data_IF_060227949565
#
_entry.id   IF_060227949565
#
_cell.length_a   1.000
_cell.length_b   1.000
_cell.length_c   1.000
_cell.angle_alpha   90.00
_cell.angle_beta   90.00
_cell.angle_gamma   90.00
#
_symmetry.space_group_name_H-M   'P 1'
#
loop_
_entity.id
_entity.type
_entity.pdbx_description
1 polymer ?
#
# COMPACT_ATOMS: atom_id res chain seq x y z
N UNK A 1 5.55 8.95 -36.54
CA UNK A 1 6.17 9.04 -34.90
C UNK A 1 4.84 7.52 -34.50
N UNK A 2 6.10 7.00 -33.88
CA UNK A 2 4.48 5.62 -33.56
C UNK A 2 3.41 6.31 -33.16
N UNK A 3 2.39 5.50 -32.96
CA UNK A 3 1.46 5.76 -32.04
C UNK A 3 1.77 5.53 -30.90
N UNK A 4 1.18 6.11 -29.73
CA UNK A 4 1.05 5.66 -28.48
C UNK A 4 0.05 4.28 -28.45
N UNK A 5 0.75 3.33 -27.09
CA UNK A 5 0.09 2.02 -27.56
C UNK A 5 -1.61 2.13 -27.02
N UNK A 6 -2.72 2.07 -27.43
CA UNK A 6 -4.22 1.29 -26.87
C UNK A 6 -3.97 0.59 -25.27
N UNK A 7 -4.62 1.07 -24.49
CA UNK A 7 -4.81 0.64 -23.11
C UNK A 7 -6.45 0.31 -22.46
N UNK A 8 -6.63 -0.57 -22.69
CA UNK A 8 -7.83 -1.13 -21.72
C UNK A 8 -7.60 -1.07 -20.15
N UNK A 9 -8.67 -0.57 -19.78
CA UNK A 9 -8.97 -0.56 -17.73
C UNK A 9 -10.14 -1.57 -17.55
N UNK A 10 -9.90 -2.72 -17.33
CA UNK A 10 -11.11 -3.65 -16.97
C UNK A 10 -11.55 -3.71 -15.63
N UNK A 11 -12.62 -3.29 -15.11
CA UNK A 11 -13.00 -3.08 -13.70
C UNK A 11 -13.01 -1.87 -13.79
N UNK A 12 -12.87 -0.69 -14.49
CA UNK A 12 -12.36 0.96 -13.90
C UNK A 12 -13.88 1.09 -13.39
N UNK A 13 -14.62 0.85 -12.85
CA UNK A 13 -15.94 1.35 -11.85
C UNK A 13 -15.44 0.81 -10.54
N UNK A 14 -14.52 -0.46 -9.92
CA UNK A 14 -14.51 -1.05 -8.75
C UNK A 14 -13.24 0.18 -8.25
N UNK A 15 -13.03 -0.38 -6.60
CA UNK A 15 -12.54 0.61 -5.72
C UNK A 15 -11.26 1.10 -6.54
N UNK A 16 -10.20 -0.37 -6.87
CA UNK A 16 -8.71 -0.22 -7.69
C UNK A 16 -9.28 0.20 -9.02
N UNK A 17 -10.06 0.33 -9.65
CA UNK A 17 -9.96 0.88 -11.26
C UNK A 17 -10.23 1.90 -11.15
N UNK A 18 -10.80 2.89 -9.87
CA UNK A 18 -10.89 4.02 -9.98
C UNK A 18 -10.01 4.59 -9.34
N UNK A 19 -9.42 4.11 -8.50
CA UNK A 19 -8.04 4.66 -8.17
C UNK A 19 -6.62 4.38 -9.48
N UNK A 20 -6.97 3.62 -10.02
CA UNK A 20 -6.19 3.24 -11.54
C UNK A 20 -6.58 4.87 -12.51
N UNK A 21 -7.42 5.13 -12.59
CA UNK A 21 -7.78 6.34 -13.25
C UNK A 21 -7.38 7.68 -13.08
N UNK A 22 -7.29 7.89 -11.56
CA UNK A 22 -6.81 8.59 -11.14
C UNK A 22 -5.39 8.83 -11.48
N UNK A 23 -4.33 7.91 -10.54
CA UNK A 23 -3.26 7.06 -10.70
C UNK A 23 -2.95 7.74 -12.85
N UNK A 24 -3.15 6.94 -13.55
CA UNK A 24 -3.44 7.49 -15.08
C UNK A 24 -3.40 9.02 -15.12
N UNK A 25 -4.05 9.59 -14.55
CA UNK A 25 -4.06 11.21 -14.65
C UNK A 25 -2.96 12.17 -14.12
N UNK A 26 -2.57 11.48 -13.04
CA UNK A 26 -1.54 12.03 -12.20
C UNK A 26 0.04 11.43 -13.17
N UNK A 27 0.33 10.73 -13.62
CA UNK A 27 1.64 9.53 -14.05
C UNK A 27 1.85 10.61 -15.38
N UNK A 28 2.80 10.29 -15.81
CA UNK A 28 3.60 10.66 -17.03
C UNK A 28 2.47 9.90 -17.76
N UNK A 29 2.30 10.67 -19.93
CA UNK A 29 1.17 10.16 -20.79
C UNK A 29 2.23 9.19 -21.45
N UNK A 30 1.69 7.94 -21.36
CA UNK A 30 2.73 7.19 -21.93
C UNK A 30 1.27 5.79 -23.30
N UNK A 31 0.06 6.53 -23.13
CA UNK A 31 -1.06 5.70 -23.62
C UNK A 31 -1.71 6.95 -24.29
N UNK A 32 -2.10 5.76 -25.62
CA UNK A 32 -2.82 7.12 -26.79
C UNK A 32 -4.21 6.46 -25.92
N UNK A 33 -5.29 5.87 -27.19
CA UNK A 33 -7.00 5.76 -26.53
C UNK A 33 -6.63 4.77 -25.36
N UNK A 34 -7.21 5.34 -24.42
CA UNK A 34 -7.78 4.68 -22.92
C UNK A 34 -9.61 4.14 -23.23
N UNK A 35 -9.28 2.59 -23.14
CA UNK A 35 -10.85 1.69 -23.36
C UNK A 35 -11.23 1.78 -21.58
N UNK A 36 -11.95 2.10 -21.08
CA UNK A 36 -12.88 1.91 -19.69
C UNK A 36 -13.95 0.49 -19.84
N UNK A 37 -13.53 -0.74 -19.48
CA UNK A 37 -14.28 -1.47 -19.06
C UNK A 37 -14.62 -1.98 -18.21
N UNK A 38 -15.94 -2.53 -18.01
CA UNK A 38 -17.22 -2.73 -17.08
C UNK A 38 -18.18 -4.15 -17.33
N UNK A 39 -18.62 -4.28 -16.19
CA UNK A 39 -20.12 -5.52 -16.37
C UNK A 39 -20.96 -4.65 -16.66
N UNK A 40 -22.23 -5.22 -17.36
CA UNK A 40 -23.22 -4.48 -18.28
C UNK A 40 -23.59 -3.18 -17.03
N UNK A 41 -23.89 -3.48 -15.96
CA UNK A 41 -24.79 -2.92 -15.26
C UNK A 41 -23.40 -0.89 -14.96
N UNK A 42 -22.41 -1.26 -15.64
CA UNK A 42 -22.28 -0.08 -15.79
C UNK A 42 -21.70 0.60 -17.05
N UNK A 43 -22.22 -0.13 -17.92
CA UNK A 43 -22.08 0.48 -19.57
C UNK A 43 -22.91 1.74 -19.38
N UNK A 44 -22.51 3.06 -19.86
CA UNK A 44 -22.80 4.19 -20.10
C UNK A 44 -22.45 5.40 -18.80
N UNK A 45 -22.23 4.66 -17.81
CA UNK A 45 -21.69 5.26 -16.67
C UNK A 45 -20.18 6.18 -17.47
N UNK A 46 -19.42 7.28 -16.79
CA UNK A 46 -18.60 8.24 -17.27
C UNK A 46 -18.02 8.37 -15.84
N UNK A 47 -16.59 8.11 -16.44
CA UNK A 47 -15.67 7.88 -15.31
C UNK A 47 -14.02 8.57 -16.13
N UNK A 48 -13.84 9.98 -14.82
CA UNK A 48 -12.65 10.99 -15.48
C UNK A 48 -11.25 9.99 -15.13
N UNK A 49 -10.88 10.74 -16.62
CA UNK A 49 -9.37 9.76 -16.89
C UNK A 49 -8.57 10.27 -17.94
N UNK A 50 -7.76 10.79 -17.62
CA UNK A 50 -6.50 11.78 -18.63
C UNK A 50 -6.83 13.21 -18.55
N UNK A 51 -7.67 14.09 -17.36
CA UNK A 51 -8.63 14.93 -18.03
C UNK A 51 -10.00 15.31 -18.82
N UNK A 52 -10.43 13.57 -19.30
CA UNK A 52 -11.03 13.88 -19.87
C UNK A 52 -12.50 12.58 -19.06
N UNK A 53 -13.87 12.71 -19.44
CA UNK A 53 -14.25 11.74 -19.28
C UNK A 53 -14.80 10.65 -20.68
N UNK A 54 -14.83 10.17 -19.77
CA UNK A 54 -14.37 8.42 -20.79
C UNK A 54 -15.94 7.84 -20.35
N UNK A 55 -16.46 7.02 -21.52
CA UNK A 55 -18.12 6.30 -21.00
C UNK A 55 -17.18 5.10 -20.95
N UNK A 56 -17.70 4.22 -20.28
CA UNK A 56 -17.66 3.05 -19.75
C UNK A 56 -18.47 1.93 -20.72
N UNK A 57 -17.95 1.12 -21.42
CA UNK A 57 -17.66 0.20 -22.31
C UNK A 57 -18.26 -1.49 -21.56
N UNK A 58 -19.03 -2.11 -22.26
CA UNK A 58 -19.43 -3.60 -22.07
C UNK A 58 -18.10 -3.96 -22.16
N UNK A 59 -17.67 -5.43 -21.19
CA UNK A 59 -16.85 -6.27 -21.53
C UNK A 59 -17.59 -7.53 -22.49
N UNK A 60 -16.96 -7.25 -23.59
CA UNK A 60 -17.35 -8.50 -24.61
C UNK A 60 -15.63 -8.69 -25.54
N UNK A 61 -15.66 -9.96 -26.30
CA UNK A 61 -14.37 -9.54 -27.02
C UNK A 61 -13.50 -8.91 -27.84
N UNK A 62 -14.40 -8.30 -28.37
CA UNK A 62 -14.34 -6.97 -29.32
C UNK A 62 -13.77 -5.56 -28.86
N UNK A 63 -14.08 -5.53 -27.89
CA UNK A 63 -13.82 -4.67 -26.45
C UNK A 63 -12.24 -4.19 -26.63
N UNK A 64 -11.05 -5.10 -26.72
CA UNK A 64 -9.85 -5.94 -26.97
C UNK A 64 -9.70 -5.95 -28.53
N UNK A 65 -10.36 -5.66 -29.51
CA UNK A 65 -10.13 -5.42 -30.53
C UNK A 65 -8.93 -3.87 -30.47
N UNK A 66 -7.29 -3.93 -31.08
CA UNK A 66 -6.84 -2.87 -31.07
C UNK A 66 -5.71 -2.40 -29.94
N UNK A 67 -6.11 -3.45 -28.37
CA UNK A 67 -5.73 -3.12 -27.37
C UNK A 67 -4.17 -3.61 -27.50
N UNK A 68 -3.63 -2.81 -27.00
CA UNK A 68 -2.12 -3.20 -26.78
C UNK A 68 -1.69 -3.56 -25.69
N UNK A 69 -2.22 -3.06 -24.07
CA UNK A 69 -1.87 -3.24 -22.64
C UNK A 69 -3.44 -3.89 -22.60
N UNK A 70 -3.83 -4.79 -22.12
CA UNK A 70 -5.15 -4.56 -20.88
C UNK A 70 -4.89 -4.89 -19.55
N UNK A 71 -5.23 -3.88 -18.32
CA UNK A 71 -5.25 -3.78 -16.99
C UNK A 71 -6.49 -4.42 -16.46
N UNK A 72 -5.84 -5.28 -15.79
CA UNK A 72 -7.80 -6.03 -15.02
C UNK A 72 -7.75 -5.97 -13.68
N UNK A 73 -8.23 -5.18 -13.12
CA UNK A 73 -8.87 -4.93 -11.77
C UNK A 73 -10.29 -5.72 -11.70
N UNK A 74 -10.27 -6.64 -11.41
CA UNK A 74 -11.45 -7.41 -11.48
C UNK A 74 -11.45 -9.08 -10.46
N UNK A 75 -12.39 -9.82 -9.73
CA UNK A 75 -12.35 -10.74 -9.27
C UNK A 75 -11.58 -12.18 -10.22
N UNK A 76 -11.16 -12.87 -9.22
CA UNK A 76 -10.52 -14.10 -9.64
C UNK A 76 -11.26 -14.79 -11.13
N UNK A 77 -12.36 -15.31 -10.49
CA UNK A 77 -13.20 -15.97 -11.71
C UNK A 77 -13.22 -15.49 -13.24
N UNK A 78 -13.15 -13.70 -13.15
CA UNK A 78 -13.74 -12.63 -14.43
C UNK A 78 -12.07 -13.19 -15.07
N UNK A 79 -11.25 -12.47 -14.40
CA UNK A 79 -10.15 -12.54 -14.88
C UNK A 79 -9.39 -13.86 -15.57
N UNK A 80 -10.07 -15.22 -14.75
CA UNK A 80 -9.28 -16.48 -15.66
C UNK A 80 -10.64 -16.96 -16.67
N UNK A 81 -11.45 -16.03 -16.93
CA UNK A 81 -12.32 -15.78 -18.00
C UNK A 81 -12.03 -14.94 -19.08
N UNK A 82 -11.67 -13.73 -18.87
CA UNK A 82 -11.36 -12.50 -19.86
C UNK A 82 -10.11 -12.50 -20.19
N UNK A 83 -9.28 -12.49 -19.31
CA UNK A 83 -7.96 -12.75 -19.48
C UNK A 83 -7.05 -13.16 -20.82
N UNK A 84 -7.10 -14.38 -21.45
CA UNK A 84 -7.36 -15.53 -22.03
C UNK A 84 -7.83 -14.79 -23.41
N UNK A 85 -9.23 -14.19 -23.37
CA UNK A 85 -10.19 -13.41 -24.54
C UNK A 85 -9.34 -12.18 -24.87
N UNK A 86 -8.65 -11.43 -23.95
CA UNK A 86 -7.60 -10.86 -24.31
C UNK A 86 -6.43 -10.64 -24.95
N UNK A 87 -5.54 -12.20 -24.31
CA UNK A 87 -4.39 -12.01 -25.10
C UNK A 87 -4.54 -13.06 -26.72
N UNK A 88 -6.16 -13.33 -26.73
CA UNK A 88 -6.13 -13.98 -28.03
C UNK A 88 -6.31 -13.14 -29.01
N UNK A 89 -6.98 -11.84 -28.88
CA UNK A 89 -6.91 -10.42 -29.47
C UNK A 89 -5.35 -9.60 -29.47
N UNK A 90 -4.24 -9.79 -29.20
CA UNK A 90 -3.04 -9.63 -29.48
C UNK A 90 -3.02 -8.59 -28.15
N UNK A 91 -3.31 -8.29 -26.80
CA UNK A 91 -3.14 -7.38 -26.01
C UNK A 91 -2.27 -8.43 -25.04
N UNK A 92 -1.05 -7.79 -24.54
CA UNK A 92 -0.97 -8.13 -23.08
C UNK A 92 -1.73 -8.01 -22.16
N UNK A 93 -1.86 -8.76 -21.18
CA UNK A 93 -2.33 -8.18 -19.94
C UNK A 93 -1.60 -8.31 -19.09
N UNK A 94 -2.34 -7.10 -18.15
CA UNK A 94 -1.25 -6.99 -16.73
C UNK A 94 -2.12 -7.16 -15.39
N UNK A 95 -2.61 -8.57 -14.58
CA UNK A 95 -3.46 -9.07 -14.12
C UNK A 95 -3.64 -8.56 -12.41
N UNK A 96 -4.50 -7.91 -11.96
CA UNK A 96 -4.44 -7.95 -10.40
C UNK A 96 -5.03 -8.92 -9.56
N UNK A 97 -5.71 -9.82 -10.36
CA UNK A 97 -6.77 -11.02 -9.71
C UNK A 97 -5.44 -12.14 -9.29
N UNK A 98 -5.63 -12.93 -8.31
CA UNK A 98 -4.94 -13.89 -7.99
C UNK A 98 -4.81 -15.22 -8.99
N UNK A 99 -5.53 -15.21 -9.89
CA UNK A 99 -6.22 -16.36 -10.89
C UNK A 99 -4.90 -16.92 -11.58
N UNK A 100 -3.46 -16.20 -11.77
CA UNK A 100 -2.63 -16.22 -12.63
C UNK A 100 -1.26 -16.37 -12.10
N UNK A 101 -1.49 -16.15 -10.62
CA UNK A 101 -0.26 -15.51 -9.94
C UNK A 101 0.80 -16.83 -9.64
N UNK A 102 0.43 -17.67 -9.18
CA UNK A 102 1.18 -19.42 -9.00
C UNK A 102 1.28 -19.74 -10.30
N UNK A 103 0.77 -19.50 -11.63
CA UNK A 103 0.48 -20.40 -12.87
C UNK A 103 2.54 -20.04 -13.12
N UNK A 104 3.17 -20.99 -13.55
CA UNK A 104 4.69 -21.00 -13.77
C UNK A 104 4.78 -20.71 -14.95
N UNK A 105 3.97 -19.98 -16.16
CA UNK A 105 4.40 -19.64 -17.22
C UNK A 105 3.17 -18.19 -17.29
N UNK A 106 3.13 -17.31 -16.11
CA UNK A 106 2.90 -16.26 -16.08
C UNK A 106 4.07 -15.74 -14.85
N UNK A 107 4.67 -14.51 -15.34
CA UNK A 107 5.51 -13.62 -14.27
C UNK A 107 5.23 -13.25 -13.24
N UNK A 108 4.97 -13.23 -11.81
CA UNK A 108 4.55 -12.40 -11.01
C UNK A 108 5.64 -11.30 -10.30
N UNK A 109 5.07 -10.26 -10.79
CA UNK A 109 5.96 -9.03 -10.57
C UNK A 109 5.77 -7.81 -10.04
N UNK A 110 7.06 -7.10 -9.38
CA UNK A 110 7.35 -6.08 -8.90
C UNK A 110 7.94 -4.87 -9.42
N UNK A 111 8.05 -3.97 -10.08
CA UNK A 111 8.66 -3.41 -10.63
C UNK A 111 9.96 -2.96 -10.17
N UNK A 112 10.13 -2.54 -8.78
CA UNK A 112 11.18 -2.49 -8.14
C UNK A 112 12.03 -3.46 -7.99
N UNK A 113 11.70 -4.98 -7.60
CA UNK A 113 12.60 -6.15 -7.30
C UNK A 113 12.42 -6.82 -8.91
N UNK A 114 11.68 -7.09 -9.66
CA UNK A 114 12.11 -7.89 -10.84
C UNK A 114 11.11 -7.50 -12.02
N UNK A 115 12.15 -6.30 -12.42
CA UNK A 115 11.10 -5.99 -13.60
C UNK A 115 11.72 -6.83 -14.94
N UNK A 116 12.74 -7.44 -15.14
CA UNK A 116 12.97 -7.85 -16.10
C UNK A 116 11.85 -9.17 -16.60
N UNK A 117 11.15 -9.86 -15.42
CA UNK A 117 10.61 -10.70 -15.34
C UNK A 117 9.44 -10.06 -16.51
N UNK A 118 8.77 -9.13 -16.86
CA UNK A 118 7.71 -8.70 -17.28
C UNK A 118 7.91 -9.35 -19.45
N UNK A 119 9.23 -9.57 -19.52
CA UNK A 119 9.53 -10.41 -20.68
C UNK A 119 9.41 -11.70 -20.70
N UNK A 120 9.62 -12.36 -19.47
CA UNK A 120 8.83 -13.99 -19.69
C UNK A 120 7.73 -14.34 -19.27
N UNK A 121 6.88 -13.81 -20.16
CA UNK A 121 5.46 -13.81 -20.41
C UNK A 121 5.11 -14.78 -21.47
N UNK A 122 4.71 -16.08 -21.38
CA UNK A 122 4.83 -16.86 -22.59
C UNK A 122 2.99 -16.83 -22.84
N UNK A 123 2.52 -17.10 -21.67
CA UNK A 123 0.76 -16.85 -21.85
C UNK A 123 0.24 -15.25 -22.15
N UNK A 124 1.02 -14.42 -22.80
CA UNK A 124 0.78 -12.89 -22.72
C UNK A 124 0.44 -12.19 -21.31
N UNK A 125 0.28 -12.98 -20.45
CA UNK A 125 0.05 -12.16 -19.29
C UNK A 125 1.06 -12.00 -18.06
N UNK A 126 0.80 -10.96 -17.34
CA UNK A 126 1.63 -10.55 -16.32
C UNK A 126 1.06 -10.58 -15.32
N UNK A 127 1.30 -11.53 -13.72
CA UNK A 127 0.52 -10.81 -12.56
C UNK A 127 0.89 -10.07 -11.48
N UNK A 128 -0.24 -8.88 -10.95
CA UNK A 128 0.42 -8.08 -10.02
C UNK A 128 -0.24 -9.35 -8.72
N UNK A 129 0.67 -8.81 -7.77
CA UNK A 129 0.85 -9.53 -6.60
C UNK A 129 -0.45 -8.93 -5.53
N UNK A 130 -0.42 -9.54 -4.50
CA UNK A 130 -1.78 -9.44 -3.78
C UNK A 130 -1.16 -7.91 -2.70
N UNK A 131 -2.29 -7.17 -2.33
CA UNK A 131 -2.03 -5.48 -1.88
C UNK A 131 -1.17 -6.42 -0.32
N UNK A 132 -1.28 -7.36 0.39
CA UNK A 132 -0.48 -7.43 1.54
C UNK A 132 0.95 -7.90 1.30
N UNK A 133 1.27 -8.38 0.12
CA UNK A 133 2.43 -8.72 0.28
C UNK A 133 2.91 -8.00 -0.31
N UNK A 134 2.77 -6.79 -1.29
CA UNK A 134 2.87 -5.62 -1.70
C UNK A 134 3.18 -4.92 -1.02
N UNK A 135 2.27 -4.77 0.16
CA UNK A 135 3.05 -3.66 1.36
C UNK A 135 4.32 -4.19 2.36
N UNK A 136 4.41 -5.45 2.35
CA UNK A 136 5.92 -5.87 2.83
C UNK A 136 6.71 -5.71 2.10
N UNK A 137 6.66 -6.26 0.81
CA UNK A 137 7.79 -6.91 0.08
C UNK A 137 8.43 -5.64 -0.69
N UNK A 138 8.68 -4.58 -0.46
CA UNK A 138 9.07 -3.31 -0.97
C UNK A 138 10.13 -3.18 -0.04
N UNK A 139 9.96 -3.33 1.45
CA UNK A 139 11.07 -3.17 2.26
C UNK A 139 11.77 -4.84 2.76
N UNK A 140 11.00 -5.88 2.34
CA UNK A 140 11.93 -7.03 2.88
C UNK A 140 13.04 -7.56 1.79
N UNK A 141 12.54 -7.11 0.21
CA UNK A 141 13.21 -7.44 -0.98
C UNK A 141 14.55 -6.67 -0.78
N UNK A 142 14.79 -5.15 -0.30
CA UNK A 142 15.91 -4.64 -0.12
C UNK A 142 17.22 -5.36 0.67
N UNK A 143 16.25 -5.77 1.61
CA UNK A 143 16.84 -6.68 2.79
C UNK A 143 17.26 -7.76 2.59
N UNK A 144 16.65 -8.37 2.15
CA UNK A 144 16.91 -9.55 1.29
C UNK A 144 18.09 -9.70 0.38
N UNK A 145 18.50 -8.91 -0.50
CA UNK A 145 19.19 -8.63 -0.73
C UNK A 145 20.63 -8.52 -0.51
N UNK A 146 20.73 -7.59 1.19
CA UNK A 146 21.67 -7.18 1.84
C UNK A 146 21.98 -8.52 3.03
N UNK A 147 21.24 -8.88 3.40
CA UNK A 147 21.45 -10.23 4.34
C UNK A 147 20.54 -11.41 4.21
N UNK A 148 20.47 -11.49 3.11
CA UNK A 148 20.12 -13.22 2.83
C UNK A 148 19.18 -13.51 3.88
N UNK A 149 17.68 -13.09 3.33
CA UNK A 149 16.59 -13.76 4.04
C UNK A 149 15.93 -15.11 4.22
N UNK A 150 15.85 -15.80 5.39
CA UNK A 150 15.67 -17.56 5.26
C UNK A 150 14.22 -17.51 5.97
N UNK A 151 13.55 -16.78 7.03
CA UNK A 151 12.31 -17.09 7.57
C UNK A 151 11.60 -15.38 7.58
N UNK A 152 10.14 -15.75 7.32
CA UNK A 152 9.11 -14.60 7.28
C UNK A 152 8.43 -14.89 8.46
N UNK A 153 8.25 -14.19 9.34
CA UNK A 153 6.93 -14.58 10.43
C UNK A 153 5.98 -12.98 10.72
N UNK A 154 4.67 -13.43 10.15
CA UNK A 154 3.80 -12.15 9.44
C UNK A 154 2.61 -11.86 10.72
N UNK A 155 2.25 -10.57 10.71
CA UNK A 155 1.18 -10.81 11.50
C UNK A 155 0.11 -9.22 10.81
N UNK A 156 -0.39 -9.22 9.83
CA UNK A 156 -1.12 -7.95 8.97
C UNK A 156 -2.47 -8.03 9.61
N UNK A 157 -2.72 -6.19 9.66
CA UNK A 157 -3.79 -5.77 9.85
C UNK A 157 -3.86 -4.84 8.67
N UNK A 158 -5.14 -5.36 8.48
CA UNK A 158 -5.80 -5.26 6.95
C UNK A 158 -6.97 -4.11 6.95
N UNK A 159 -6.74 -3.29 5.88
CA UNK A 159 -7.89 -2.49 6.05
C UNK A 159 -9.12 -2.69 4.95
N UNK A 160 -10.40 -2.59 5.42
CA UNK A 160 -11.44 -3.19 4.58
C UNK A 160 -11.71 -2.94 3.22
N UNK A 161 -10.81 -2.06 2.76
CA UNK A 161 -11.14 -1.52 1.24
C UNK A 161 -10.34 -2.46 0.63
N UNK A 162 -9.47 -3.80 0.77
CA UNK A 162 -9.43 -5.09 0.51
C UNK A 162 -9.76 -5.75 -0.09
N UNK A 163 -11.12 -5.55 0.68
CA UNK A 163 -12.65 -6.40 0.42
C UNK A 163 -13.49 -5.49 -0.87
N UNK A 164 -12.64 -4.83 -1.57
CA UNK A 164 -13.63 -3.61 -2.74
C UNK A 164 -14.49 -2.73 -1.37
N UNK A 165 -15.03 -2.03 -2.66
CA UNK A 165 -16.46 -1.02 -2.11
C UNK A 165 -17.57 -1.61 -1.06
N UNK A 166 -17.87 -2.99 -1.26
CA UNK A 166 -18.84 -3.17 -0.60
C UNK A 166 -17.99 -3.15 1.32
N UNK A 167 -16.86 -3.44 0.86
CA UNK A 167 -16.15 -3.67 2.53
C UNK A 167 -16.14 -2.18 3.21
N UNK A 168 -15.57 -1.50 2.51
CA UNK A 168 -15.83 0.00 3.07
C UNK A 168 -17.49 0.26 3.30
N UNK A 169 -18.55 -0.26 2.73
CA UNK A 169 -19.51 0.69 2.94
C UNK A 169 -20.14 -0.15 3.96
N UNK A 170 -19.56 -1.53 4.04
CA UNK A 170 -20.17 -2.61 5.65
C UNK A 170 -19.42 -1.66 6.92
N UNK A 171 -18.26 -0.84 6.87
CA UNK A 171 -17.64 -0.19 7.55
C UNK A 171 -18.10 1.28 8.24
N UNK A 172 -18.51 1.51 7.29
CA UNK A 172 -19.34 2.67 7.49
C UNK A 172 -20.95 2.07 8.07
N UNK A 173 -21.48 1.45 7.64
CA UNK A 173 -22.62 0.86 8.31
C UNK A 173 -22.67 0.56 9.25
N UNK A 174 -21.82 -0.21 9.87
CA UNK A 174 -21.63 -0.64 10.96
C UNK A 174 -21.10 0.47 12.23
N UNK A 175 -20.78 1.61 11.89
CA UNK A 175 -20.14 2.36 12.69
C UNK A 175 -21.21 3.24 12.85
N UNK A 176 -21.77 3.33 11.32
CA UNK A 176 -23.46 4.08 11.68
C UNK A 176 -24.17 3.78 12.87
N UNK A 177 -23.88 2.30 12.88
CA UNK A 177 -24.98 1.78 14.06
C UNK A 177 -24.65 2.07 15.42
N UNK A 178 -23.69 1.95 15.67
CA UNK A 178 -23.00 2.16 17.02
C UNK A 178 -22.64 3.31 17.75
N UNK A 179 -22.81 4.72 16.27
CA UNK A 179 -22.29 5.99 16.82
C UNK A 179 -23.07 6.37 18.26
N UNK A 180 -22.42 6.62 19.42
CA UNK A 180 -23.11 7.64 20.33
C UNK A 180 -23.61 6.46 21.60
N UNK A 181 -23.02 5.31 21.35
CA UNK A 181 -23.31 4.41 22.39
C UNK A 181 -21.66 4.32 23.14
N UNK A 182 -21.85 4.70 24.11
CA UNK A 182 -20.14 4.91 25.26
C UNK A 182 -19.92 3.57 25.93
N UNK A 183 -21.18 2.50 26.17
CA UNK A 183 -20.40 1.28 26.93
C UNK A 183 -20.40 0.05 25.65
N UNK A 184 -20.68 -0.05 24.24
CA UNK A 184 -20.42 -0.69 23.58
C UNK A 184 -18.81 -1.49 23.85
N UNK A 185 -18.59 -2.44 23.91
CA UNK A 185 -17.07 -3.24 23.19
C UNK A 185 -16.91 -3.19 24.84
N UNK A 186 -17.55 -3.36 25.90
CA UNK A 186 -17.30 -3.76 27.36
C UNK A 186 -17.78 -4.64 27.77
N UNK A 187 -18.64 -5.30 27.16
CA UNK A 187 -19.35 -6.64 27.62
C UNK A 187 -19.55 -7.12 26.75
N UNK A 188 -19.15 -8.81 26.55
CA UNK A 188 -19.26 -10.16 25.83
C UNK A 188 -20.47 -9.92 24.64
N UNK A 189 -20.25 -9.58 23.47
CA UNK A 189 -21.06 -10.10 21.97
C UNK A 189 -22.21 -8.62 22.08
N UNK A 190 -21.82 -7.60 23.08
CA UNK A 190 -22.90 -6.36 22.88
C UNK A 190 -22.70 -5.70 21.59
N UNK A 191 -21.70 -5.25 20.64
CA UNK A 191 -21.25 -4.61 19.55
C UNK A 191 -21.88 -5.61 18.29
N UNK A 192 -21.96 -7.30 18.57
CA UNK A 192 -22.24 -8.07 17.52
C UNK A 192 -24.02 -7.94 17.94
N UNK A 193 -24.11 -8.11 18.80
CA UNK A 193 -26.01 -7.57 19.15
C UNK A 193 -26.38 -5.87 18.66
N UNK A 194 -25.89 -5.20 18.92
CA UNK A 194 -25.62 -3.70 17.91
C UNK A 194 -25.71 -3.62 16.50
N UNK A 195 -24.52 -4.68 15.82
CA UNK A 195 -24.54 -4.54 14.46
C UNK A 195 -25.32 -5.38 13.89
N UNK A 196 -25.87 -6.47 14.47
CA UNK A 196 -26.71 -7.13 13.45
C UNK A 196 -26.03 -8.30 12.49
N UNK A 197 -26.56 -8.39 11.82
CA UNK A 197 -26.31 -9.60 10.88
C UNK A 197 -25.71 -8.76 9.27
N UNK A 198 -25.93 -7.81 9.05
CA UNK A 198 -25.59 -6.98 7.96
C UNK A 198 -23.86 -6.78 8.27
N UNK A 199 -23.04 -7.74 7.63
CA UNK A 199 -21.54 -7.67 8.04
C UNK A 199 -20.82 -7.28 7.13
N UNK A 200 -21.65 -7.49 5.72
CA UNK A 200 -21.16 -7.05 4.35
C UNK A 200 -20.00 -8.12 3.61
N UNK A 201 -19.09 -8.16 3.33
CA UNK A 201 -18.45 -9.11 3.00
C UNK A 201 -17.54 -9.90 4.58
N UNK A 202 -17.93 -9.69 5.42
CA UNK A 202 -16.87 -10.02 6.80
C UNK A 202 -17.76 -10.90 7.18
N UNK A 203 -16.75 -12.07 8.25
CA UNK A 203 -17.32 -13.30 9.13
C UNK A 203 -17.79 -12.49 10.33
N UNK A 204 -17.73 -11.57 10.57
CA UNK A 204 -17.76 -11.19 12.14
C UNK A 204 -17.86 -9.44 11.84
N UNK A 205 -18.63 -8.40 12.83
CA UNK A 205 -18.29 -7.14 12.83
C UNK A 205 -16.89 -7.15 13.05
N UNK A 206 -16.79 -6.01 12.32
CA UNK A 206 -15.29 -5.36 12.32
C UNK A 206 -15.49 -3.69 13.39
N UNK A 207 -16.75 -3.00 13.49
CA UNK A 207 -16.70 -2.08 14.02
C UNK A 207 -16.01 -2.97 15.86
N UNK A 208 -15.21 -1.50 16.08
CA UNK A 208 -14.35 -1.59 17.23
C UNK A 208 -14.44 -3.50 17.74
N UNK A 209 -14.13 -4.08 16.36
CA UNK A 209 -13.36 -5.28 16.49
C UNK A 209 -12.14 -5.78 15.91
N UNK A 210 -11.57 -7.01 16.17
CA UNK A 210 -10.48 -7.52 15.29
C UNK A 210 -10.93 -9.19 14.79
N UNK A 211 -10.60 -9.04 13.44
CA UNK A 211 -11.23 -10.47 12.81
C UNK A 211 -10.09 -11.22 12.15
N UNK A 212 -9.28 -12.19 13.13
CA UNK A 212 -7.98 -12.83 12.29
C UNK A 212 -8.56 -13.78 11.36
N UNK A 213 -9.22 -13.33 10.28
CA UNK A 213 -9.43 -14.08 9.41
C UNK A 213 -9.65 -12.93 8.14
N UNK A 214 -8.72 -14.00 6.56
CA UNK A 214 -9.01 -13.05 5.54
C UNK A 214 -9.09 -13.64 4.51
N UNK A 215 -9.91 -13.68 3.58
CA UNK A 215 -10.04 -14.53 2.56
C UNK A 215 -10.97 -15.88 2.25
N UNK A 216 -10.84 -16.97 1.71
CA UNK A 216 -11.32 -18.04 1.58
C UNK A 216 -10.93 -19.20 2.95
N UNK A 217 -11.14 -20.19 3.29
CA UNK A 217 -10.32 -21.41 3.59
C UNK A 217 -9.76 -21.89 3.14
N UNK A 218 -8.56 -22.48 3.62
CA UNK A 218 -7.74 -23.18 2.60
C UNK A 218 -7.40 -24.62 3.73
N UNK A 219 -6.76 -25.27 2.70
CA UNK A 219 -6.45 -26.74 3.45
C UNK A 219 -5.72 -26.63 5.25
N UNK A 220 -5.91 -27.08 5.73
CA UNK A 220 -4.91 -27.71 7.09
C UNK A 220 -5.67 -26.31 7.95
N UNK A 221 -6.27 -25.28 7.70
CA UNK A 221 -6.90 -24.15 8.59
C UNK A 221 -6.37 -23.20 8.31
N UNK A 222 -5.79 -23.38 7.23
CA UNK A 222 -4.99 -21.74 6.52
C UNK A 222 -5.99 -20.89 5.93
N UNK A 223 -5.84 -19.12 5.96
CA UNK A 223 -6.62 -18.69 4.58
C UNK A 223 -5.54 -18.68 3.45
N UNK A 224 -6.40 -18.57 2.38
CA UNK A 224 -5.90 -18.34 1.07
C UNK A 224 -5.35 -16.59 1.02
N UNK A 225 -5.40 -15.89 2.12
CA UNK A 225 -4.31 -14.49 2.39
C UNK A 225 -3.02 -15.35 2.88
N UNK A 226 -2.87 -16.12 3.95
CA UNK A 226 -2.03 -16.50 4.55
C UNK A 226 -1.28 -17.03 3.37
N UNK A 227 -1.62 -18.11 2.62
CA UNK A 227 -0.94 -18.75 2.07
C UNK A 227 -0.68 -18.19 0.34
N UNK A 228 -1.53 -16.63 0.61
CA UNK A 228 -0.90 -15.50 -0.97
C UNK A 228 0.66 -15.08 -0.35
N UNK A 229 0.83 -14.03 0.72
CA UNK A 229 1.36 -14.40 1.35
C UNK A 229 2.98 -14.80 1.65
N UNK A 230 2.65 -16.09 1.66
CA UNK A 230 4.00 -17.62 1.24
C UNK A 230 4.48 -17.47 0.49
N UNK A 231 3.42 -17.72 -0.79
CA UNK A 231 3.38 -18.15 -1.97
C UNK A 231 3.79 -17.04 -2.97
N UNK A 232 3.44 -15.91 -2.59
CA UNK A 232 4.09 -14.61 -3.84
C UNK A 232 5.73 -14.17 -3.26
N UNK A 233 5.41 -13.90 -2.17
CA UNK A 233 6.94 -14.13 -1.40
C UNK A 233 7.97 -14.84 -2.18
N UNK A 234 7.56 -16.25 -1.95
CA UNK A 234 8.57 -16.87 -2.36
C UNK A 234 8.97 -16.81 -4.09
N UNK A 235 7.70 -16.53 -4.74
CA UNK A 235 8.12 -16.58 -6.10
C UNK A 235 8.67 -15.18 -6.66
N UNK A 236 8.52 -14.10 -6.31
CA UNK A 236 8.99 -13.17 -6.19
C UNK A 236 10.18 -12.84 -5.71
N UNK A 237 11.22 -13.35 -5.12
CA UNK A 237 12.02 -13.20 -4.46
C UNK A 237 12.65 -13.83 -4.72
N UNK A 238 12.38 -14.79 -5.68
CA UNK A 238 13.10 -16.73 -6.20
C UNK A 238 13.58 -17.49 -4.66
N UNK A 239 12.86 -17.62 -3.87
CA UNK A 239 13.45 -18.19 -2.71
C UNK A 239 12.50 -19.30 -2.49
N UNK A 240 12.20 -20.44 -3.45
CA UNK A 240 11.27 -21.45 -2.96
C UNK A 240 11.12 -22.11 -1.68
N UNK A 241 12.23 -22.20 -1.36
CA UNK A 241 12.12 -22.33 0.44
C UNK A 241 12.21 -21.32 1.15
N UNK A 242 11.47 -20.42 1.06
CA UNK A 242 11.88 -19.34 2.11
C UNK A 242 10.63 -19.89 3.34
N UNK A 243 10.82 -20.06 4.40
CA UNK A 243 9.97 -19.97 5.79
C UNK A 243 8.88 -19.22 5.59
N UNK A 244 8.03 -19.12 5.69
CA UNK A 244 7.15 -18.06 6.17
C UNK A 244 5.64 -18.52 7.06
N UNK A 245 5.58 -17.75 7.90
CA UNK A 245 4.73 -18.01 8.78
C UNK A 245 3.34 -17.39 8.70
N UNK A 246 1.81 -16.53 8.71
CA UNK A 246 1.24 -15.71 8.23
C UNK A 246 0.01 -15.76 8.88
N UNK A 247 -0.35 -14.47 9.34
CA UNK A 247 -1.48 -14.48 10.53
C UNK A 247 -2.35 -12.90 9.72
N UNK A 248 -3.55 -13.55 9.22
CA UNK A 248 -4.62 -12.60 8.18
C UNK A 248 -5.54 -11.47 9.13
N UNK A 249 -5.19 -10.49 9.51
CA UNK A 249 -6.56 -9.92 10.42
C UNK A 249 -7.15 -8.99 9.29
N UNK A 250 -8.58 -8.98 9.75
CA UNK A 250 -8.96 -7.76 8.89
C UNK A 250 -9.20 -6.82 10.20
N UNK A 251 -8.93 -5.83 10.26
CA UNK A 251 -9.12 -4.09 11.28
C UNK A 251 -10.22 -2.93 10.96
N UNK A 252 -10.52 -2.68 11.71
CA UNK A 252 -11.84 -0.99 11.64
C UNK A 252 -10.79 -0.05 10.83
N UNK A 253 -9.97 -0.66 9.91
CA UNK A 253 -9.36 0.68 9.39
C UNK A 253 -9.67 0.52 7.59
N UNK A 254 -10.26 2.12 7.47
CA UNK A 254 -11.02 1.93 6.13
C UNK A 254 -9.96 1.59 4.90
N UNK A 255 -8.80 2.52 4.56
CA UNK A 255 -7.65 2.02 3.53
C UNK A 255 -6.39 2.27 4.58
N UNK A 256 -5.37 1.37 3.91
CA UNK A 256 -3.59 1.08 4.19
C UNK A 256 -3.52 -0.13 5.62
N UNK A 257 -3.02 -1.28 4.66
CA UNK A 257 -2.88 -2.28 5.28
C UNK A 257 -1.72 -1.60 6.14
N UNK A 258 -1.84 -3.11 7.43
CA UNK A 258 -0.11 -2.70 8.03
C UNK A 258 0.20 -4.08 8.63
N UNK A 259 1.66 -4.25 8.64
CA UNK A 259 2.43 -5.89 8.69
C UNK A 259 3.15 -5.17 9.99
N UNK A 260 3.11 -6.43 10.77
CA UNK A 260 4.22 -6.30 12.16
C UNK A 260 5.17 -7.98 11.53
N UNK A 261 6.59 -7.00 11.19
CA UNK A 261 7.17 -8.47 9.65
C UNK A 261 8.02 -8.44 10.88
N UNK A 262 8.52 -10.34 11.45
CA UNK A 262 9.36 -10.44 12.10
C UNK A 262 10.30 -11.46 10.71
N UNK A 263 11.58 -10.77 10.59
CA UNK A 263 12.68 -11.33 9.38
C UNK A 263 13.79 -12.01 10.43
N UNK A 264 14.11 -13.52 9.92
CA UNK A 264 15.35 -13.69 10.15
C UNK A 264 16.16 -14.21 8.87
N UNK A 265 17.28 -13.79 8.89
CA UNK A 265 18.55 -13.85 7.73
C UNK A 265 19.89 -14.33 8.12
N UNK A 266 20.30 -14.45 6.63
CA UNK A 266 21.70 -15.38 6.95
C UNK A 266 22.46 -15.28 7.69
N UNK A 267 22.82 -13.93 7.65
CA UNK A 267 23.87 -13.01 8.55
C UNK A 267 23.12 -12.28 9.65
N UNK A 268 24.45 -11.86 10.55
CA UNK A 268 23.78 -10.67 11.54
C UNK A 268 23.34 -9.57 11.09
N UNK A 269 22.56 -8.65 11.78
CA UNK A 269 21.81 -7.61 10.86
C UNK A 269 22.35 -6.41 11.87
N UNK A 270 22.44 -5.31 11.42
CA UNK A 270 22.55 -4.00 11.94
C UNK A 270 21.58 -3.25 11.75
N UNK A 271 20.98 -2.72 12.69
CA UNK A 271 19.00 -1.64 12.82
C UNK A 271 19.55 -0.64 11.95
N UNK A 272 20.89 -0.14 12.50
CA UNK A 272 21.19 1.23 11.85
C UNK A 272 21.45 0.87 9.96
N UNK A 273 22.09 -0.11 9.73
CA UNK A 273 22.39 0.02 8.43
C UNK A 273 21.22 -0.65 8.12
N UNK A 274 20.37 -1.63 8.53
CA UNK A 274 18.78 -2.04 7.95
C UNK A 274 18.39 -0.89 7.64
N UNK A 275 18.08 0.58 8.53
CA UNK A 275 17.59 1.91 7.70
C UNK A 275 18.25 2.11 7.04
N UNK A 276 19.77 2.50 6.72
CA UNK A 276 20.46 2.95 5.56
C UNK A 276 19.58 2.46 4.28
N UNK A 277 19.48 1.07 4.61
CA UNK A 277 19.07 0.05 3.22
C UNK A 277 17.93 0.14 3.20
N UNK A 278 17.00 0.67 4.00
CA UNK A 278 15.62 0.76 3.39
C UNK A 278 15.12 2.43 2.99
N UNK A 279 16.45 3.52 3.18
CA UNK A 279 16.40 4.80 3.25
C UNK A 279 16.73 5.11 1.68
N UNK A 280 17.08 4.38 1.51
CA UNK A 280 17.88 3.79 0.21
C UNK A 280 16.87 3.14 -0.81
N UNK A 281 16.08 2.79 -0.66
CA UNK A 281 15.12 1.55 -1.63
C UNK A 281 14.20 2.83 -2.08
N UNK A 282 14.09 2.27 -3.54
CA UNK A 282 12.90 3.14 -3.84
C UNK A 282 11.96 2.79 -3.76
N UNK A 283 10.57 3.42 -3.61
CA UNK A 283 9.02 3.29 -3.15
C UNK A 283 8.86 3.02 -1.83
N UNK A 284 10.23 3.22 -0.82
CA UNK A 284 10.01 3.13 0.21
C UNK A 284 9.99 4.84 0.94
N UNK A 285 9.47 4.72 1.75
CA UNK A 285 9.67 5.51 3.20
C UNK A 285 10.06 5.48 4.54
N UNK A 286 10.83 5.64 5.21
CA UNK A 286 10.81 5.31 6.74
C UNK A 286 10.94 6.50 7.21
N UNK A 287 10.18 6.10 8.51
CA UNK A 287 9.69 6.88 9.48
C UNK A 287 9.80 6.11 10.59
N UNK A 288 11.12 6.63 11.63
CA UNK A 288 11.41 5.42 12.70
C UNK A 288 12.23 5.95 13.46
N UNK A 289 11.08 7.15 14.25
CA UNK A 289 12.11 7.73 15.81
C UNK A 289 10.70 7.52 16.81
N UNK A 290 10.99 6.23 17.49
CA UNK A 290 10.08 6.17 18.38
C UNK A 290 10.15 6.96 19.82
N UNK A 291 11.44 7.53 19.48
CA UNK A 291 11.61 8.37 20.71
C UNK A 291 10.96 9.90 20.84
N UNK A 292 10.72 10.15 19.63
CA UNK A 292 10.08 11.25 19.00
C UNK A 292 8.80 10.99 18.87
N UNK A 293 8.25 9.88 18.95
CA UNK A 293 6.74 9.71 18.59
C UNK A 293 6.35 9.03 16.77
N UNK A 294 7.39 8.51 16.38
CA UNK A 294 7.10 8.95 14.64
C UNK A 294 7.63 7.75 14.30
N UNK A 295 6.24 6.79 13.49
CA UNK A 295 6.27 5.51 13.20
C UNK A 295 5.06 5.50 12.49
N UNK A 296 5.51 4.99 11.09
CA UNK A 296 4.53 4.33 9.94
C UNK A 296 2.90 4.18 11.23
N UNK A 297 1.76 4.84 10.16
CA UNK A 297 0.33 4.14 10.51
C UNK A 297 -0.30 4.49 9.00
N UNK A 298 -1.36 3.74 9.16
CA UNK A 298 -2.34 4.02 7.98
C UNK A 298 -2.93 5.35 7.50
N UNK A 299 -3.28 6.12 8.62
CA UNK A 299 -4.33 6.89 8.61
C UNK A 299 -2.87 8.41 7.70
N UNK A 300 -1.65 7.99 8.06
CA UNK A 300 -0.40 9.32 7.20
C UNK A 300 -0.46 8.93 5.50
N UNK A 301 -0.20 7.31 5.68
CA UNK A 301 -0.03 6.56 3.99
C UNK A 301 -0.72 6.54 2.86
N UNK A 302 -2.22 6.51 3.45
CA UNK A 302 -3.25 6.40 2.76
C UNK A 302 -3.48 8.06 1.52
N UNK A 303 -3.44 7.60 0.62
CA UNK A 303 -3.65 8.26 -0.56
C UNK A 303 -1.68 8.62 -1.24
N UNK A 304 -0.85 7.88 -0.97
CA UNK A 304 0.45 7.96 -1.06
C UNK A 304 0.62 6.73 -1.93
N UNK A 305 2.10 6.96 -2.66
CA UNK A 305 2.57 6.23 -3.58
C UNK A 305 3.56 4.91 -3.16
N UNK A 306 4.07 5.05 -1.77
CA UNK A 306 5.30 4.77 -1.21
C UNK A 306 4.86 3.66 0.34
N UNK A 307 5.75 2.65 0.17
CA UNK A 307 5.62 1.52 1.64
C UNK A 307 6.23 2.52 2.35
N UNK A 308 5.68 2.95 3.87
CA UNK A 308 6.00 3.34 4.73
C UNK A 308 6.59 2.72 5.66
N UNK A 309 7.71 2.55 6.55
CA UNK A 309 8.27 1.84 6.69
C UNK A 309 9.06 2.14 8.46
N UNK A 310 9.03 1.81 9.13
CA UNK A 310 9.55 1.77 10.75
C UNK A 310 9.42 0.96 11.46
N UNK A 311 9.58 1.22 12.82
CA UNK A 311 9.71 0.33 14.29
C UNK A 311 10.80 -0.64 13.91
N UNK A 312 11.84 -0.32 13.34
CA UNK A 312 12.83 -1.20 13.09
C UNK A 312 14.29 -1.45 14.18
N UNK A 313 14.45 -3.08 14.49
CA UNK A 313 15.36 -3.06 15.44
C UNK A 313 15.59 -4.45 15.25
N UNK A 314 16.62 -4.69 15.99
CA UNK A 314 17.23 -6.04 15.97
C UNK A 314 16.10 -6.57 16.78
N UNK A 315 16.04 -8.31 16.75
CA UNK A 315 15.46 -8.89 18.10
C UNK A 315 16.58 -9.08 18.94
N UNK A 316 16.13 -9.45 20.30
CA UNK A 316 16.95 -9.43 21.49
C UNK A 316 17.32 -10.40 21.41
N UNK A 317 17.09 -11.82 20.82
CA UNK A 317 17.51 -12.99 21.51
C UNK A 317 17.72 -13.53 20.36
N UNK A 318 17.79 -13.33 19.02
CA UNK A 318 18.40 -13.29 17.49
C UNK A 318 19.05 -12.51 16.93
N UNK A 319 20.39 -12.48 16.79
CA UNK A 319 21.26 -11.41 15.88
C UNK A 319 21.32 -10.97 14.56
N UNK A 320 20.38 -12.20 14.02
CA UNK A 320 20.33 -12.34 12.57
C UNK A 320 18.88 -11.98 12.54
N UNK A 321 17.78 -11.62 13.43
CA UNK A 321 16.35 -11.30 13.31
C UNK A 321 16.26 -10.12 13.12
N UNK A 322 15.15 -9.48 12.30
CA UNK A 322 15.05 -8.10 12.67
C UNK A 322 13.63 -7.48 12.92
N UNK A 323 12.75 -6.98 13.85
CA UNK A 323 11.80 -6.69 13.83
C UNK A 323 11.20 -4.99 12.65
N UNK A 324 10.33 -5.25 12.13
CA UNK A 324 9.32 -4.20 11.64
C UNK A 324 8.64 -3.66 11.65
N UNK A 325 7.39 -2.35 11.49
CA UNK A 325 6.17 -2.41 10.95
C UNK A 325 6.85 -1.87 9.45
N UNK A 326 5.55 -2.03 8.72
CA UNK A 326 5.12 -1.35 7.58
C UNK A 326 3.84 -1.31 6.95
N UNK A 327 3.32 -0.02 6.61
CA UNK A 327 2.36 0.52 5.99
C UNK A 327 1.77 1.00 4.86
N UNK A 328 1.19 0.90 3.87
CA UNK A 328 0.78 0.95 2.66
C UNK A 328 -0.64 1.44 2.00
N UNK A 329 -1.13 2.18 1.05
CA UNK A 329 -1.89 2.17 1.02
C UNK A 329 -2.19 0.72 -0.16
N UNK A 330 -2.92 -0.01 0.28
CA UNK A 330 -3.56 -0.91 -0.48
C UNK A 330 -4.18 -1.17 -1.81
N UNK A 331 -4.99 0.31 -1.85
CA UNK A 331 -5.62 0.54 -3.40
C UNK A 331 -4.57 0.77 -4.22
N UNK A 332 -3.52 1.62 -3.98
CA UNK A 332 -2.51 2.23 -4.74
C UNK A 332 -1.29 1.25 -4.92
N UNK A 333 -0.11 1.67 -4.07
CA UNK A 333 0.78 0.22 -4.04
C UNK A 333 0.74 -1.21 -4.18
N UNK A 334 -0.41 -1.36 -3.29
CA UNK A 334 -0.98 -2.60 -3.15
C UNK A 334 -1.99 -3.11 -4.64
N UNK A 335 -1.98 -2.49 -5.70
CA UNK A 335 -2.90 -2.91 -6.45
C UNK A 335 -2.55 -1.68 -7.80
N UNK A 336 -3.39 -0.85 -7.81
CA UNK A 336 -3.85 0.43 -8.85
C UNK A 336 -2.12 0.78 -9.45
N UNK A 337 -1.41 1.39 -8.15
CA UNK A 337 -0.14 1.63 -9.14
C UNK A 337 0.69 0.63 -9.50
N UNK A 338 0.71 -0.68 -8.30
CA UNK A 338 2.14 -1.63 -9.05
C UNK A 338 1.28 -2.20 -10.33
N UNK A 339 0.22 -2.86 -10.87
CA UNK A 339 -0.13 -2.70 -12.24
C UNK A 339 -0.31 -1.77 -13.12
N UNK A 340 -0.31 -0.45 -12.89
CA UNK A 340 0.51 0.28 -13.49
C UNK A 340 1.71 0.55 -14.14
N UNK A 341 2.47 0.24 -12.85
CA UNK A 341 3.91 0.82 -13.11
C UNK A 341 4.71 -0.50 -14.40
N UNK A 342 4.12 -1.93 -13.89
CA UNK A 342 4.05 -3.13 -14.60
C UNK A 342 3.69 -2.88 -16.16
N UNK A 343 2.53 -2.24 -16.82
CA UNK A 343 2.39 -1.67 -17.74
C UNK A 343 3.72 -0.70 -18.65
N UNK A 344 3.68 0.41 -17.59
CA UNK A 344 4.46 1.47 -18.34
C UNK A 344 5.64 0.38 -18.14
N UNK A 345 6.34 -0.33 -17.98
CA UNK A 345 7.62 -1.13 -18.42
C UNK A 345 7.04 -2.37 -19.81
N UNK A 346 6.21 -1.93 -20.50
CA UNK A 346 5.87 -2.53 -21.68
C UNK A 346 5.93 -1.58 -22.76
N UNK A 347 5.68 -0.42 -22.59
CA UNK A 347 5.44 0.94 -23.22
C UNK A 347 6.90 1.42 -23.27
N UNK A 348 8.29 1.05 -22.55
CA UNK A 348 9.15 1.40 -22.67
C UNK A 348 10.20 0.40 -23.26
N UNK A 349 10.69 1.37 -24.18
CA UNK A 349 12.26 0.15 -25.31
C UNK A 349 12.93 -0.32 -24.25
N UNK A 350 13.36 -1.78 -23.59
CA UNK A 350 13.87 -2.25 -22.24
C UNK A 350 15.44 -2.44 -23.17
N UNK A 351 16.48 -1.90 -22.51
CA UNK A 351 17.94 -2.18 -22.29
C UNK A 351 18.11 -3.62 -22.99
N UNK A 352 19.36 -3.98 -23.97
CA UNK A 352 19.57 -5.40 -23.90
C UNK A 352 20.05 -6.19 -22.20
N UNK A 353 19.34 -7.72 -21.91
CA UNK A 353 19.73 -8.30 -20.85
C UNK A 353 21.24 -8.32 -20.86
N UNK A 354 21.59 -6.99 -19.97
CA UNK A 354 22.60 -7.69 -19.57
C UNK A 354 22.46 -8.17 -18.67
N UNK A 355 23.40 -9.93 -17.99
CA UNK A 355 22.72 -10.55 -17.17
C UNK A 355 23.06 -9.89 -15.87
N UNK A 356 22.19 -10.03 -14.37
CA UNK A 356 23.12 -9.26 -13.21
C UNK A 356 24.04 -10.70 -12.82
N UNK A 357 25.48 -9.67 -12.60
CA UNK A 357 26.34 -10.52 -11.68
C UNK A 357 25.81 -11.49 -10.37
N UNK A 358 25.06 -12.84 -10.49
CA UNK A 358 25.19 -13.87 -9.40
C UNK A 358 26.18 -13.27 -8.78
N UNK A 359 26.19 -12.98 -7.00
CA UNK A 359 27.00 -13.15 -5.97
C UNK A 359 27.65 -14.76 -6.11
N UNK A 360 29.02 -15.00 -6.66
CA UNK A 360 29.17 -16.19 -6.56
C UNK A 360 29.32 -16.70 -5.00
N UNK A 361 29.22 -18.00 -4.62
CA UNK A 361 28.62 -18.14 -2.97
C UNK A 361 30.08 -18.24 -2.33
N UNK A 362 30.04 -17.48 -1.55
CA UNK A 362 31.59 -17.72 -0.80
C UNK A 362 31.69 -19.51 -0.67
N UNK A 363 32.74 -20.15 -0.93
CA UNK A 363 32.92 -21.42 -0.54
C UNK A 363 32.98 -21.52 1.13
N UNK A 364 32.30 -22.20 1.95
CA UNK A 364 32.31 -22.38 3.22
C UNK A 364 33.73 -23.27 3.67
N UNK A 365 35.11 -23.09 3.22
CA UNK A 365 35.99 -23.71 3.48
C UNK A 365 37.68 -22.36 3.59
N UNK A 366 36.75 -21.00 3.70
CA UNK A 366 37.90 -20.05 4.05
C UNK A 366 37.56 -20.17 5.90
N UNK A 367 37.85 -21.01 6.57
CA UNK A 367 38.47 -20.48 8.09
C UNK A 367 39.58 -19.67 7.86
N UNK A 368 39.46 -18.37 7.78
CA UNK A 368 40.87 -17.11 8.29
C UNK A 368 41.09 -17.65 9.63
N UNK A 369 42.46 -18.32 9.65
CA UNK A 369 43.14 -18.44 10.76
C UNK A 369 43.18 -16.58 11.64
N UNK A 370 43.09 -16.64 12.78
CA UNK A 370 43.48 -15.45 13.48
C UNK A 370 45.35 -15.15 13.34
N UNK A 371 45.32 -14.35 13.11
CA UNK A 371 46.91 -13.66 13.25
C UNK A 371 47.43 -13.76 14.99
N UNK A 372 48.40 -14.64 15.52
CA UNK A 372 48.92 -14.01 16.41
C UNK A 372 49.64 -12.68 16.71
N UNK A 373 49.57 -12.21 18.24
CA UNK A 373 50.17 -11.06 17.85
C UNK A 373 51.56 -10.88 18.17
N UNK A 374 52.44 -10.20 17.48
CA UNK A 374 54.00 -10.03 17.63
C UNK A 374 53.98 -9.06 16.77
N UNK A 375 54.55 -8.26 17.09
CA UNK A 375 55.72 -5.93 17.25
C UNK A 375 55.03 -5.16 16.45
N UNK A 376 54.55 -4.34 17.52
CA UNK A 376 53.93 -2.84 16.80
C UNK A 376 55.72 -2.45 17.13
N UNK A 377 55.97 -1.36 15.91
CA UNK A 377 56.47 -0.28 15.68
C UNK A 377 55.37 1.17 16.58
N UNK A 378 55.78 1.89 17.04
CA UNK A 378 55.42 2.73 17.26
C UNK A 378 55.33 4.43 16.33
N UNK A 379 54.21 4.74 16.16
CA UNK A 379 54.26 6.16 16.03
C UNK A 379 52.61 6.56 15.32
N UNK A 380 51.62 7.47 16.32
CA UNK A 380 50.98 8.11 15.79
C UNK A 380 49.77 8.65 17.02
N UNK A 381 50.10 9.30 18.32
CA UNK A 381 48.92 9.77 19.00
C UNK A 381 49.70 11.14 18.34
N UNK A 382 47.78 12.12 17.86
CA UNK A 382 47.57 13.61 18.72
C UNK A 382 46.37 14.16 17.75
N UNK A 383 45.73 14.31 19.04
CA UNK A 383 43.98 15.20 18.51
C UNK A 383 42.96 13.96 18.79
N UNK A 384 42.53 13.87 19.93
CA UNK A 384 41.39 14.64 20.03
C UNK A 384 40.90 14.35 22.04
N UNK A 385 41.88 15.74 22.10
CA UNK A 385 41.33 16.22 23.30
C UNK A 385 41.64 17.55 23.21
N UNK A 386 39.99 18.65 22.88
CA UNK A 386 40.11 19.71 23.27
C UNK A 386 38.66 20.10 23.63
N UNK A 387 37.80 20.63 24.36
CA UNK A 387 36.87 21.62 24.70
C UNK A 387 35.65 20.29 25.32
N UNK A 388 36.09 20.06 26.84
CA UNK A 388 34.67 19.84 27.58
C UNK A 388 35.44 21.06 28.39
N UNK A 389 34.57 22.14 28.88
CA UNK A 389 34.24 23.11 30.17
C UNK A 389 34.43 24.38 29.75
N UNK A 390 33.03 24.88 29.70
CA UNK A 390 32.09 26.16 30.59
C UNK A 390 31.23 26.55 30.41
N UNK A 391 30.57 26.46 31.89
CA UNK A 391 29.51 26.57 32.70
C UNK A 391 29.55 28.29 32.72
N UNK A 392 28.06 28.97 32.33
CA UNK A 392 27.82 30.40 32.83
C UNK A 392 26.67 30.80 31.59
N UNK A 393 25.48 31.50 33.05
CA UNK A 393 24.75 31.35 32.76
C UNK A 393 24.03 33.20 32.61
N UNK A 394 22.76 33.08 31.81
CA UNK A 394 22.47 34.80 31.50
C UNK A 394 21.22 34.88 30.85
N UNK A 395 20.25 35.53 31.39
CA UNK A 395 18.80 35.95 30.96
C UNK A 395 18.83 37.09 30.31
N UNK A 396 18.11 37.38 29.39
CA UNK A 396 17.56 38.57 28.41
C UNK A 396 18.31 38.90 27.16
N UNK A 397 17.42 38.51 26.11
CA UNK A 397 16.08 39.66 25.99
C UNK A 397 16.68 41.18 24.41
N UNK A 398 16.78 39.97 23.24
CA UNK A 398 16.14 41.55 22.25
C UNK A 398 16.44 40.83 21.10
N UNK A 399 15.59 41.03 20.53
CA UNK A 399 14.88 41.34 18.83
C UNK A 399 16.08 42.26 17.83
N UNK A 400 16.28 41.67 16.72
CA UNK A 400 16.16 42.73 15.71
C UNK A 400 16.26 42.08 14.39
N UNK A 401 15.83 42.43 13.23
CA UNK A 401 15.83 42.69 11.88
C UNK A 401 15.24 41.74 11.20
N UNK A 402 14.10 41.45 10.26
CA UNK A 402 13.13 41.96 9.30
C UNK A 402 13.80 41.83 8.00
N UNK A 403 13.30 41.35 7.35
CA UNK A 403 13.54 41.72 5.33
C UNK A 403 13.42 40.56 4.47
N UNK A 404 12.09 39.95 4.17
CA UNK A 404 11.53 39.58 2.78
C UNK A 404 10.57 38.35 2.53
N UNK A 405 9.93 39.86 2.11
CA UNK A 405 8.67 39.11 1.16
C UNK A 405 7.96 38.06 0.91
N UNK A 406 6.78 37.24 1.28
CA UNK A 406 6.18 36.22 0.31
C UNK A 406 4.77 37.19 -0.20
N UNK A 407 5.31 36.97 -1.58
CA UNK A 407 3.61 36.91 -2.47
C UNK A 407 2.82 35.79 -2.50
N UNK A 408 2.07 35.54 -2.41
CA UNK A 408 0.41 36.32 -2.43
C UNK A 408 -0.35 34.99 -3.19
N UNK A 409 -1.52 34.48 -2.66
CA UNK A 409 -2.68 34.37 -3.57
C UNK A 409 -3.81 34.43 -2.29
N UNK A 410 -5.12 34.46 -2.45
CA UNK A 410 -5.67 35.15 -1.65
C UNK A 410 -6.91 34.21 -1.27
N UNK A 411 -7.38 34.27 0.39
CA UNK A 411 -9.18 33.30 0.33
C UNK A 411 -9.57 34.44 0.34
N UNK A 412 -10.82 34.11 -0.41
CA UNK A 412 -11.88 34.90 -0.42
C UNK A 412 -12.92 34.69 0.83
N UNK A 413 -13.24 35.92 1.82
CA UNK A 413 -14.34 35.58 2.71
C UNK A 413 -15.02 37.20 2.30
N UNK A 414 -16.03 36.73 1.69
CA UNK A 414 -17.25 38.10 1.62
C UNK A 414 -18.01 38.21 2.44
N UNK A 415 -17.83 39.41 3.33
CA UNK A 415 -18.97 39.82 3.99
C UNK A 415 -19.39 41.20 3.44
N UNK A 416 -20.56 41.44 3.48
CA UNK A 416 -22.11 42.05 2.69
C UNK A 416 -22.24 43.21 4.08
N UNK A 417 -22.52 44.51 3.59
CA UNK A 417 -22.83 45.20 4.50
C UNK A 417 -24.41 45.37 4.99
N UNK A 418 -24.82 45.53 5.87
CA UNK A 418 -26.42 45.94 6.09
C UNK A 418 -26.68 47.67 5.72
N UNK A 419 -28.22 48.13 5.53
CA UNK A 419 -28.94 49.51 6.42
C UNK A 419 -30.52 49.13 5.59
N UNK A 420 -31.11 49.33 6.65
CA UNK A 420 -32.54 50.27 6.82
C UNK A 420 -33.35 50.24 6.06
N UNK A 421 -34.51 50.43 6.11
CA UNK A 421 -36.28 50.67 5.25
C UNK A 421 -37.09 49.96 6.16
N UNK A 422 -37.45 49.65 6.96
CA UNK A 422 -39.35 50.47 7.71
C UNK A 422 -40.31 49.87 6.78
N UNK A 423 -41.16 49.68 7.90
CA UNK A 423 -42.52 48.73 7.81
C UNK A 423 -43.31 48.66 9.41
N UNK A 424 -43.93 49.51 10.09
CA UNK A 424 -44.52 49.31 11.22
C UNK A 424 -45.96 48.69 10.32
N UNK A 425 -46.33 47.66 11.67
CA UNK A 425 -47.78 47.78 12.02
C UNK A 425 -48.06 46.84 13.27
N UNK A 426 -48.64 47.58 14.34
CA UNK A 426 -48.97 46.75 15.72
C UNK A 426 -50.18 45.63 15.23
N UNK A 427 -50.06 45.31 15.90
CA UNK A 427 -50.70 43.88 16.63
C UNK A 427 -50.99 43.54 18.48
N UNK A 428 -51.89 43.60 19.21
CA UNK A 428 -51.81 43.40 20.69
C UNK A 428 -52.85 42.35 21.06
N UNK A 429 -52.38 41.76 22.28
CA UNK A 429 -52.87 41.66 23.28
C UNK A 429 -54.12 40.11 23.11
N UNK A 430 -54.28 39.18 23.10
CA UNK A 430 -54.87 37.87 24.39
C UNK A 430 -54.62 36.79 24.17
N UNK A 431 -54.09 36.25 25.14
CA UNK A 431 -54.52 35.37 26.17
C UNK A 431 -55.56 34.52 26.23
N UNK A 432 -54.71 33.60 26.95
CA UNK A 432 -54.83 31.85 27.00
C UNK A 432 -54.47 31.05 27.95
N UNK A 433 -54.65 30.41 28.96
CA UNK A 433 -54.01 29.75 29.73
C UNK A 433 -54.32 28.17 29.36
N UNK A 434 -53.13 27.71 30.04
CA UNK A 434 -54.06 26.16 29.76
C UNK A 434 -52.49 25.24 30.29
N UNK A 435 -53.07 24.63 31.81
CA UNK A 435 -51.97 23.54 32.95
C UNK A 435 -52.22 22.20 32.63
N UNK A 436 -51.16 21.72 32.99
CA UNK A 436 -51.24 20.32 33.45
C UNK A 436 -50.40 19.57 32.80
N UNK A 437 -48.84 18.71 33.29
CA UNK A 437 -49.14 18.51 34.04
C UNK A 437 -47.88 17.64 34.73
N UNK A 438 -47.49 17.31 35.94
CA UNK A 438 -46.26 16.96 37.16
C UNK A 438 -44.91 16.35 36.17
#
# INVERSE_FOLDING_TARGET
MSSLPTLAVVGATGAVGTVMCQLLSSRRNVWGEIRLLASERSVGRQVQCRGELLTVQALTPEAFDGVDVAMFDVPDEVSAEWAPVAVARGAVVVDNSGAFRMDPDVPLVVPEINPEQVRNRPKGIIANANCTTLAMIMAVAPLHHEYGLRELVLASYQAVSGAGQAGVDALHAQLGKIAGDRVLGSRPGDVRQAVGDELGPFPAPLALNVVPWAGSLADGGWSSEEMKMRNESRKILGLPDLKVSATCVRVPVVTGHSIAVHAVFATEVDAEEAREVLRNAPGVILVDDPAAGEFPMPIDAVGTDPSWVGRIRRAVDDPRALDLFVTGDNLRKGAALNTAQIAELLTTPSPPLTSPRVPTPVPADLAVSAPEPSLLPVNFRQKVQDRRGRVGGGREGATWWRGGRCRGLGVWLCRGPGRRGAGCVRGARRGGAGRRRC
#
